data_IF_632496916660
#
_entry.id   IF_632496916660
#
_cell.length_a   1.000
_cell.length_b   1.000
_cell.length_c   1.000
_cell.angle_alpha   90.00
_cell.angle_beta   90.00
_cell.angle_gamma   90.00
#
_symmetry.space_group_name_H-M   'P 1'
#
loop_
_entity.id
_entity.type
_entity.pdbx_description
1 polymer ?
#
# COMPACT_ATOMS: atom_id res chain seq x y z
N UNK A 1 5.14 -22.93 -1.23
CA UNK A 1 5.03 -23.04 -2.48
C UNK A 1 3.81 -22.25 -2.92
N UNK A 2 3.81 -22.15 -4.46
CA UNK A 2 2.93 -20.90 -5.28
C UNK A 2 2.05 -21.80 -6.59
N UNK A 3 0.93 -22.15 -5.94
CA UNK A 3 0.34 -23.07 -7.05
C UNK A 3 -0.36 -22.53 -8.39
N UNK A 4 -0.14 -20.97 -8.25
CA UNK A 4 -0.96 -20.41 -9.50
C UNK A 4 0.53 -19.79 -10.00
N UNK A 5 1.11 -18.68 -9.33
CA UNK A 5 2.49 -17.74 -9.93
C UNK A 5 3.88 -18.57 -9.96
N UNK A 6 4.14 -20.00 -9.98
CA UNK A 6 5.16 -20.42 -9.92
C UNK A 6 5.44 -21.28 -11.56
N UNK A 7 4.79 -20.19 -12.56
CA UNK A 7 5.57 -21.13 -13.79
C UNK A 7 7.09 -20.69 -14.30
N UNK A 8 7.73 -21.82 -14.21
CA UNK A 8 9.12 -20.98 -14.15
C UNK A 8 9.86 -19.91 -15.48
N UNK A 9 8.93 -20.09 -16.26
CA UNK A 9 8.94 -19.22 -17.84
C UNK A 9 9.30 -17.93 -18.18
N UNK A 10 8.81 -17.16 -16.09
CA UNK A 10 8.21 -15.64 -16.25
C UNK A 10 8.45 -15.20 -14.87
N UNK A 11 9.88 -15.92 -14.44
CA UNK A 11 9.77 -15.51 -12.59
C UNK A 11 10.33 -13.95 -12.29
N UNK A 12 10.98 -13.10 -13.03
CA UNK A 12 11.47 -12.11 -13.43
C UNK A 12 9.97 -10.83 -13.71
N UNK A 13 9.57 -11.14 -14.61
CA UNK A 13 8.01 -10.06 -14.64
C UNK A 13 7.07 -10.43 -13.27
N UNK A 14 6.98 -11.96 -13.14
CA UNK A 14 6.32 -12.07 -11.52
C UNK A 14 6.45 -11.20 -10.51
N UNK A 15 7.90 -10.70 -9.81
CA UNK A 15 8.81 -10.13 -9.08
C UNK A 15 8.58 -8.61 -9.26
N UNK A 16 8.75 -8.24 -11.00
CA UNK A 16 8.10 -6.94 -11.40
C UNK A 16 6.99 -6.57 -10.89
N UNK A 17 5.40 -7.64 -11.17
CA UNK A 17 4.59 -7.16 -10.79
C UNK A 17 4.00 -7.10 -9.10
N UNK A 18 4.97 -7.90 -8.77
CA UNK A 18 4.69 -7.74 -7.20
C UNK A 18 5.61 -6.72 -6.42
N UNK A 19 6.29 -6.16 -7.15
CA UNK A 19 7.15 -5.35 -6.25
C UNK A 19 6.11 -4.04 -6.64
N UNK A 20 5.32 -3.81 -8.30
CA UNK A 20 4.31 -2.69 -8.34
C UNK A 20 3.17 -2.79 -7.38
N UNK A 21 2.77 -3.96 -6.92
CA UNK A 21 1.58 -4.20 -5.96
C UNK A 21 1.97 -3.96 -4.79
N UNK A 22 3.10 -4.28 -4.06
CA UNK A 22 3.37 -3.98 -3.21
C UNK A 22 3.64 -2.75 -2.84
N UNK A 23 4.34 -1.68 -3.56
CA UNK A 23 4.44 -0.32 -3.92
C UNK A 23 2.81 0.84 -3.97
N UNK A 24 1.92 0.20 -4.45
CA UNK A 24 0.42 0.49 -4.36
C UNK A 24 -0.08 0.36 -3.32
N UNK A 25 0.24 -0.90 -2.62
CA UNK A 25 0.12 -0.94 -1.05
C UNK A 25 0.34 0.24 -0.48
N UNK A 26 1.75 0.30 0.06
CA UNK A 26 2.12 1.44 0.74
C UNK A 26 1.85 2.71 -0.15
N UNK A 27 1.56 3.03 -0.98
CA UNK A 27 1.06 4.43 -1.36
C UNK A 27 -0.76 4.80 -0.92
N UNK A 28 -1.11 3.32 -0.66
CA UNK A 28 -2.64 3.58 -0.20
C UNK A 28 -2.76 3.30 1.68
N UNK A 29 -1.82 2.95 2.43
CA UNK A 29 -1.06 2.62 3.55
C UNK A 29 -2.31 0.93 3.77
N UNK A 30 -1.60 0.46 2.81
CA UNK A 30 -2.54 -1.02 3.01
C UNK A 30 -1.04 -1.86 3.48
N UNK A 31 -0.99 -2.41 4.39
CA UNK A 31 0.44 -3.30 4.77
C UNK A 31 -0.59 -5.23 4.72
N UNK A 32 0.94 -5.70 5.07
CA UNK A 32 0.29 -7.09 4.66
C UNK A 32 -1.05 -7.88 5.51
N UNK A 33 -1.33 -7.32 6.78
CA UNK A 33 -2.39 -7.25 7.70
C UNK A 33 -4.15 -7.53 6.98
N UNK A 34 -3.57 -5.83 6.44
CA UNK A 34 -5.25 -5.27 5.99
C UNK A 34 -5.29 -6.10 4.67
N UNK A 35 -4.65 -6.43 3.74
CA UNK A 35 -5.15 -6.83 2.80
C UNK A 35 -5.10 -8.63 2.85
N UNK A 36 -4.76 -9.37 4.14
CA UNK A 36 -4.98 -10.31 4.12
C UNK A 36 -6.46 -10.56 4.72
N UNK A 37 -6.84 -9.24 5.60
CA UNK A 37 -8.11 -9.04 6.52
C UNK A 37 -9.66 -8.95 4.63
N UNK A 38 -8.95 -8.29 3.68
CA UNK A 38 -9.66 -8.12 2.15
C UNK A 38 -9.98 -9.44 1.81
N UNK A 39 -8.73 -10.06 2.07
CA UNK A 39 -9.04 -11.75 1.21
C UNK A 39 -9.63 -12.41 1.83
N UNK A 40 -9.83 -12.35 3.61
CA UNK A 40 -10.54 -13.04 4.07
C UNK A 40 -12.21 -12.49 3.73
N UNK A 41 -12.58 -11.48 3.76
CA UNK A 41 -13.76 -10.97 3.35
C UNK A 41 -14.24 -11.30 2.25
N UNK A 42 -13.29 -12.11 1.25
CA UNK A 42 -13.66 -12.38 -0.67
C UNK A 42 -13.89 -14.11 -0.04
N UNK A 43 -13.32 -14.20 0.76
CA UNK A 43 -13.58 -15.81 1.11
C UNK A 43 -15.03 -16.16 1.98
N UNK A 44 -15.11 -15.36 2.54
CA UNK A 44 -16.55 -15.10 3.61
C UNK A 44 -17.53 -14.51 2.57
N UNK A 45 -17.38 -14.43 1.40
CA UNK A 45 -18.00 -13.47 0.21
C UNK A 45 -19.04 -12.19 0.80
N UNK A 46 -18.22 -11.59 1.35
CA UNK A 46 -18.74 -10.31 2.53
C UNK A 46 -18.19 -9.54 1.56
N UNK A 47 -17.36 -9.38 0.22
CA UNK A 47 -16.78 -8.84 -0.97
C UNK A 47 -17.03 -9.85 -2.06
N UNK A 48 -17.70 -8.81 -3.48
CA UNK A 48 -17.13 -9.67 -4.77
C UNK A 48 -16.26 -9.69 -5.23
N UNK A 49 -15.73 -10.74 -6.00
CA UNK A 49 -14.65 -11.13 -6.41
C UNK A 49 -14.11 -10.19 -7.03
N UNK A 50 -12.69 -9.39 -7.06
CA UNK A 50 -12.05 -8.69 -7.49
C UNK A 50 -11.51 -9.29 -8.89
N UNK A 51 -11.61 -8.66 -10.33
CA UNK A 51 -11.01 -8.81 -11.62
C UNK A 51 -9.08 -8.55 -11.36
N UNK A 52 -9.30 -10.04 -11.42
CA UNK A 52 -7.51 -9.84 -11.67
C UNK A 52 -6.64 -10.18 -13.04
N UNK A 53 -7.88 -9.87 -14.24
CA UNK A 53 -7.30 -10.51 -15.30
C UNK A 53 -7.76 -8.92 -16.44
N UNK A 54 -6.74 -9.01 -17.36
CA UNK A 54 -7.48 -7.98 -18.46
C UNK A 54 -8.28 -8.37 -18.86
N UNK A 55 -8.82 -7.54 -19.66
CA UNK A 55 -10.94 -7.71 -19.99
C UNK A 55 -10.62 -9.00 -21.48
N UNK A 56 -9.93 -9.38 -22.05
CA UNK A 56 -9.52 -10.07 -22.70
C UNK A 56 -9.73 -11.42 -22.44
N UNK A 57 -9.00 -11.77 -21.44
CA UNK A 57 -8.87 -13.25 -20.90
C UNK A 57 -9.71 -13.52 -19.48
N UNK A 58 -10.89 -12.49 -19.03
CA UNK A 58 -11.93 -12.57 -18.40
C UNK A 58 -12.42 -13.85 -18.27
N UNK A 59 -13.30 -14.70 -19.31
CA UNK A 59 -14.09 -15.47 -19.21
C UNK A 59 -13.42 -16.79 -19.01
N UNK A 60 -12.00 -16.80 -18.62
CA UNK A 60 -11.25 -18.46 -18.62
C UNK A 60 -10.68 -18.82 -17.13
N UNK A 61 -11.04 -17.50 -16.34
CA UNK A 61 -10.54 -18.10 -14.56
C UNK A 61 -11.78 -17.67 -13.91
N UNK A 62 -11.41 -19.45 -13.13
CA UNK A 62 -13.05 -19.23 -11.69
C UNK A 62 -12.87 -18.22 -10.93
N UNK A 63 -14.18 -17.80 -10.25
CA UNK A 63 -13.58 -16.95 -8.70
C UNK A 63 -12.80 -17.67 -7.86
N UNK A 64 -12.76 -19.23 -7.39
CA UNK A 64 -11.75 -19.68 -6.82
C UNK A 64 -10.98 -19.58 -6.91
N UNK A 65 -10.17 -19.43 -8.61
CA UNK A 65 -8.52 -19.46 -8.86
C UNK A 65 -8.19 -18.04 -8.65
N UNK A 66 -9.62 -17.21 -8.74
CA UNK A 66 -8.83 -15.57 -8.49
C UNK A 66 -8.68 -15.73 -7.05
N UNK A 67 -9.80 -16.11 -6.36
CA UNK A 67 -9.38 -16.39 -4.48
C UNK A 67 -7.95 -16.80 -4.39
N UNK A 68 -7.76 -17.88 -5.06
CA UNK A 68 -6.42 -18.67 -4.76
C UNK A 68 -4.94 -17.61 -5.16
N UNK A 69 -5.44 -16.74 -5.88
CA UNK A 69 -4.16 -15.99 -6.57
C UNK A 69 -3.85 -14.95 -5.76
N UNK A 70 -5.26 -14.74 -4.68
CA UNK A 70 -5.14 -13.13 -3.98
C UNK A 70 -4.84 -13.87 -2.08
N UNK A 71 -5.00 -14.99 -2.48
CA UNK A 71 -4.18 -15.59 -0.88
C UNK A 71 -2.80 -15.99 -0.73
N UNK A 72 -2.35 -16.66 -2.08
CA UNK A 72 -0.98 -16.56 -2.36
C UNK A 72 -0.13 -15.16 -2.77
N UNK A 73 -0.80 -14.53 -3.26
CA UNK A 73 0.09 -12.65 -2.91
C UNK A 73 -0.53 -12.48 -1.28
N UNK A 74 -1.40 -12.49 -0.91
CA UNK A 74 -1.27 -12.27 1.08
C UNK A 74 -0.20 -12.99 1.71
N UNK A 75 -0.14 -14.11 1.30
CA UNK A 75 0.90 -15.10 1.85
C UNK A 75 2.52 -14.43 1.53
N UNK A 76 2.71 -14.35 0.44
CA UNK A 76 3.96 -13.31 0.33
C UNK A 76 3.89 -12.25 0.55
N UNK A 77 3.45 -11.50 0.20
CA UNK A 77 3.35 -9.74 0.83
C UNK A 77 4.06 -10.14 2.50
N UNK A 78 3.14 -10.75 3.30
CA UNK A 78 3.48 -11.21 4.21
C UNK A 78 4.78 -11.70 4.75
N UNK A 79 5.56 -12.88 3.95
CA UNK A 79 6.71 -13.16 3.65
C UNK A 79 7.90 -11.86 3.62
N UNK A 80 7.42 -11.34 2.41
CA UNK A 80 8.79 -10.20 1.89
C UNK A 80 8.65 -9.47 3.49
N UNK A 81 7.41 -8.80 3.91
CA UNK A 81 7.60 -7.71 4.79
C UNK A 81 8.22 -8.60 6.09
N UNK A 82 8.10 -9.49 6.40
CA UNK A 82 8.51 -10.08 7.78
C UNK A 82 10.31 -10.49 7.22
N UNK A 83 10.94 -10.64 6.42
CA UNK A 83 12.14 -10.89 5.34
C UNK A 83 12.79 -9.51 5.89
N UNK A 84 12.14 -8.44 5.21
CA UNK A 84 12.83 -6.88 5.10
C UNK A 84 13.13 -6.54 6.95
N UNK A 85 11.57 -6.56 7.78
CA UNK A 85 11.67 -6.71 9.05
C UNK A 85 13.09 -7.23 9.86
N UNK A 86 13.21 -8.75 9.86
CA UNK A 86 14.34 -9.43 10.38
C UNK A 86 15.65 -8.70 9.92
N UNK A 87 16.01 -7.99 8.64
CA UNK A 87 17.08 -7.59 8.36
C UNK A 87 17.16 -6.16 8.79
N UNK A 88 16.18 -5.30 9.03
CA UNK A 88 16.40 -4.14 9.53
C UNK A 88 16.04 -2.86 8.47
N UNK A 89 15.54 -3.81 7.31
CA UNK A 89 15.43 -3.39 5.71
C UNK A 89 13.90 -2.33 5.51
N UNK A 90 13.83 -1.49 4.67
CA UNK A 90 12.96 -0.98 4.69
C UNK A 90 13.11 -0.28 2.83
N UNK A 91 11.79 0.50 2.47
CA UNK A 91 11.41 0.75 1.27
C UNK A 91 11.66 2.42 1.40
N UNK A 92 11.49 3.11 0.16
CA UNK A 92 10.92 4.17 0.64
C UNK A 92 9.48 4.30 0.97
N UNK A 93 8.41 3.20 0.43
CA UNK A 93 6.97 3.39 0.96
C UNK A 93 7.04 3.26 2.09
N UNK A 94 8.00 2.67 2.88
CA UNK A 94 7.72 2.07 4.35
C UNK A 94 8.29 3.37 5.05
N UNK A 95 9.38 4.24 4.53
CA UNK A 95 9.55 5.55 4.64
C UNK A 95 7.77 6.72 5.47
N UNK A 96 7.12 6.53 4.36
CA UNK A 96 6.36 7.38 4.29
C UNK A 96 5.32 6.66 5.69
N UNK A 97 4.54 5.00 5.19
CA UNK A 97 4.03 4.66 5.97
C UNK A 97 4.53 4.58 7.59
N UNK A 98 5.49 4.53 7.73
CA UNK A 98 6.38 4.21 9.17
C UNK A 98 5.99 5.92 9.82
N UNK A 99 6.05 6.93 9.20
CA UNK A 99 5.92 8.65 9.28
C UNK A 99 4.36 8.21 10.15
N UNK A 100 3.35 8.34 8.87
CA UNK A 100 2.31 8.15 9.47
C UNK A 100 2.15 7.57 10.36
N UNK A 101 2.08 6.02 10.90
CA UNK A 101 2.14 5.31 11.85
C UNK A 101 2.47 6.06 13.28
N UNK A 102 3.89 6.65 12.84
CA UNK A 102 4.32 7.40 14.13
C UNK A 102 3.47 8.27 14.87
N UNK A 103 3.34 9.41 13.42
CA UNK A 103 2.25 10.58 13.43
C UNK A 103 0.61 10.24 14.48
N UNK A 104 0.73 8.88 13.48
CA UNK A 104 -0.88 8.69 14.03
C UNK A 104 -1.03 7.88 15.40
N UNK A 105 -0.10 7.63 16.27
CA UNK A 105 -0.15 6.77 16.83
C UNK A 105 0.29 7.18 18.18
N UNK A 106 1.48 8.29 18.22
CA UNK A 106 2.17 9.45 19.07
C UNK A 106 1.53 10.92 19.13
N UNK A 107 0.51 10.97 19.69
CA UNK A 107 0.20 12.54 20.28
C UNK A 107 1.58 13.81 20.04
N UNK A 108 2.03 13.15 21.30
CA UNK A 108 3.13 14.20 21.55
C UNK A 108 4.68 14.38 20.92
N UNK A 109 5.00 13.71 19.82
CA UNK A 109 5.70 13.53 18.77
C UNK A 109 5.11 14.46 17.75
N UNK A 110 3.52 13.48 17.32
CA UNK A 110 3.18 14.97 16.43
C UNK A 110 2.48 16.37 16.51
N UNK A 111 2.75 16.70 17.74
CA UNK A 111 2.48 18.29 18.56
C UNK A 111 4.09 18.86 18.53
N UNK A 112 4.85 18.22 18.94
CA UNK A 112 6.13 18.35 18.25
C UNK A 112 6.64 18.77 16.56
N UNK A 113 6.45 17.86 15.97
CA UNK A 113 6.41 17.82 14.83
C UNK A 113 5.77 19.22 13.79
N UNK A 114 4.35 19.48 14.35
CA UNK A 114 3.13 20.49 14.22
C UNK A 114 3.96 21.73 14.40
N UNK A 115 4.63 21.93 16.00
CA UNK A 115 5.25 23.32 16.15
C UNK A 115 6.27 23.57 15.53
N UNK A 116 7.67 22.59 14.52
CA UNK A 116 8.28 22.60 13.97
C UNK A 116 7.62 22.80 12.46
N UNK A 117 6.68 22.45 12.04
CA UNK A 117 6.71 22.07 10.57
C UNK A 117 4.89 23.15 10.74
N UNK A 118 5.40 24.78 11.74
CA UNK A 118 3.99 25.13 12.03
C UNK A 118 3.63 25.83 10.55
N UNK A 119 3.98 26.21 8.85
CA UNK A 119 3.82 26.30 7.89
C UNK A 119 4.07 25.36 6.87
N UNK A 120 3.39 24.97 6.25
CA UNK A 120 3.79 23.72 5.18
C UNK A 120 3.74 24.03 3.62
N UNK A 121 4.64 24.57 3.04
CA UNK A 121 4.73 24.37 1.95
C UNK A 121 5.01 23.23 0.39
N UNK A 122 4.10 22.68 -0.27
CA UNK A 122 3.92 21.53 -0.88
C UNK A 122 3.97 22.17 -2.53
N UNK A 123 4.99 21.71 -3.11
CA UNK A 123 4.49 21.51 -4.80
C UNK A 123 4.19 20.25 -5.31
N UNK A 124 4.26 20.41 -6.22
CA UNK A 124 3.48 19.60 -6.97
C UNK A 124 2.41 18.71 -6.81
N UNK A 125 1.62 18.80 -6.11
CA UNK A 125 0.84 18.29 -5.08
C UNK A 125 0.12 17.61 -5.99
N UNK A 126 -0.24 17.80 -7.04
CA UNK A 126 -1.09 16.70 -7.85
C UNK A 126 -0.34 15.42 -8.10
N UNK A 127 0.98 15.03 -7.63
CA UNK A 127 1.40 13.90 -8.13
C UNK A 127 1.99 13.35 -6.69
N UNK A 128 0.89 13.62 -5.35
CA UNK A 128 1.32 13.30 -4.33
C UNK A 128 0.26 12.18 -3.82
N UNK A 129 0.95 10.89 -3.20
CA UNK A 129 -0.30 9.44 -3.36
C UNK A 129 -0.64 10.07 -2.04
N UNK A 130 -1.96 8.87 -2.04
CA UNK A 130 -2.66 9.00 -0.50
C UNK A 130 -1.93 8.43 0.76
N UNK A 131 -0.98 7.99 1.17
CA UNK A 131 -0.08 7.96 2.17
C UNK A 131 0.29 9.56 2.55
N UNK A 132 1.16 9.94 1.42
CA UNK A 132 1.73 11.56 1.61
C UNK A 132 0.45 12.34 2.37
N UNK A 133 -0.42 12.30 1.55
CA UNK A 133 -1.46 13.40 1.71
C UNK A 133 -2.10 12.90 3.32
N UNK A 134 -2.10 12.13 3.78
CA UNK A 134 -2.34 11.26 4.70
C UNK A 134 -1.33 11.66 6.11
N UNK A 135 -0.17 11.78 5.78
CA UNK A 135 1.06 12.76 6.54
C UNK A 135 0.91 13.88 6.40
N UNK A 136 0.56 14.90 5.52
CA UNK A 136 0.55 16.09 5.29
C UNK A 136 -0.34 16.36 6.38
N UNK A 137 -1.66 15.48 5.88
CA UNK A 137 -2.78 15.89 7.26
C UNK A 137 -2.79 15.73 8.14
N UNK A 138 -2.24 15.23 9.05
CA UNK A 138 -1.63 14.82 10.50
C UNK A 138 -0.61 15.98 10.48
N UNK A 139 0.08 16.36 9.32
CA UNK A 139 1.44 17.72 10.37
C UNK A 139 0.44 18.77 9.84
N UNK A 140 -0.78 18.97 9.15
CA UNK A 140 -1.14 20.44 8.98
C UNK A 140 -2.72 20.67 10.03
N UNK A 141 -2.50 19.52 11.30
CA UNK A 141 -3.37 19.59 12.10
C UNK A 141 -4.97 20.53 12.21
N UNK A 142 -5.68 21.38 13.20
CA UNK A 142 -6.89 21.78 12.79
C UNK A 142 -6.55 23.29 12.43
N UNK A 143 -5.04 23.83 12.39
CA UNK A 143 -4.71 24.96 11.89
C UNK A 143 -4.69 25.13 10.59
N UNK A 144 -4.17 23.95 9.57
CA UNK A 144 -4.46 23.76 8.31
C UNK A 144 -3.52 24.57 7.64
N UNK A 145 -2.33 25.06 8.06
CA UNK A 145 -1.52 25.95 7.44
C UNK A 145 -0.78 25.75 6.20
N UNK A 146 -1.26 24.80 5.50
CA UNK A 146 -1.02 24.10 4.04
C UNK A 146 -0.82 24.99 2.86
N UNK A 147 -0.17 25.77 2.40
CA UNK A 147 -0.04 26.26 1.33
C UNK A 147 0.26 25.25 -0.07
N UNK A 148 -0.42 24.49 -0.70
CA UNK A 148 -0.47 23.71 -1.73
C UNK A 148 -0.29 24.04 -3.06
N UNK A 149 0.16 23.82 -4.08
CA UNK A 149 0.67 24.61 -5.75
C UNK A 149 0.67 22.72 -6.35
N UNK A 150 0.35 22.40 -7.78
CA UNK A 150 0.06 22.13 -8.68
C UNK A 150 -0.94 21.62 -9.73
N UNK A 151 -0.66 21.12 -10.73
CA UNK A 151 -0.84 21.33 -11.83
C UNK A 151 -2.39 19.70 -12.30
N UNK A 152 -3.66 20.59 -12.46
CA UNK A 152 -4.45 19.62 -12.79
C UNK A 152 -4.76 19.00 -14.17
N UNK A 153 -3.95 18.94 -14.72
CA UNK A 153 -3.35 17.70 -16.28
C UNK A 153 -4.27 16.57 -16.23
#
# INVERSE_FOLDING_TARGET
>A
HLNYFVRAANVSKFLDDLLDFMRRCQDELVGPEKYAEYVRRLERAELPIPRVTRSKDAPQISDDEVLGRCQEIASVFKIVENMLASEELGTFGHMISRAHDLLSSDPGLTARERAAARFILVDEYQDANFAQVKVLGLLAGDERNVFAVGDPD
#
